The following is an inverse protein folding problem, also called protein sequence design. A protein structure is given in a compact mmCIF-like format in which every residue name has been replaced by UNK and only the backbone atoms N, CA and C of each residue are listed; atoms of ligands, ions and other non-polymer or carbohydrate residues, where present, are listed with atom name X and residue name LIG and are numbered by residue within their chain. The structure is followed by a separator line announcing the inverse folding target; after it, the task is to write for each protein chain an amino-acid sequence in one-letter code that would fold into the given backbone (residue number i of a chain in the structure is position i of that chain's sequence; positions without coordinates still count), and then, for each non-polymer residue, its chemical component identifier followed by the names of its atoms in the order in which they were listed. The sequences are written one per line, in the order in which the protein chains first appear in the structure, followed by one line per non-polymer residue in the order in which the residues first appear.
data_IF_324796477166
#
_entry.id   IF_324796477166
#
_cell.length_a   1.000
_cell.length_b   1.000
_cell.length_c   1.000
_cell.angle_alpha   90.00
_cell.angle_beta   90.00
_cell.angle_gamma   90.00
#
_symmetry.space_group_name_H-M   'P 1'
#
loop_
_entity.id
_entity.type
_entity.pdbx_description
1 polymer ?
#
# COMPACT_ATOMS: atom_id res chain seq x y z
N UNK A 1 -25.85 93.67 4.24
CA UNK A 1 -25.40 92.84 3.74
C UNK A 1 -26.51 91.31 3.42
N UNK A 2 -26.47 91.36 1.82
CA UNK A 2 -26.96 90.22 1.05
C UNK A 2 -26.81 90.55 -0.38
N UNK A 3 -26.37 90.86 -0.95
CA UNK A 3 -25.78 90.40 -2.54
C UNK A 3 -26.45 89.78 -3.33
N UNK A 4 -27.19 90.02 -4.32
CA UNK A 4 -27.05 88.64 -5.46
C UNK A 4 -26.56 88.95 -6.77
N UNK A 5 -25.71 88.00 -7.44
CA UNK A 5 -24.62 88.37 -8.23
C UNK A 5 -25.74 87.77 -9.89
N UNK A 6 -25.57 88.76 -10.65
CA UNK A 6 -26.04 88.54 -12.59
C UNK A 6 -25.17 87.43 -13.30
N UNK A 7 -26.07 86.34 -13.73
CA UNK A 7 -25.36 85.29 -14.43
C UNK A 7 -24.66 85.76 -15.99
N UNK A 8 -23.95 85.25 -16.39
CA UNK A 8 -23.40 85.33 -18.09
C UNK A 8 -23.06 83.64 -18.64
N UNK A 9 -24.00 83.28 -19.45
CA UNK A 9 -23.47 82.00 -20.24
C UNK A 9 -22.19 81.88 -21.45
N UNK A 10 -22.04 81.24 -21.46
CA UNK A 10 -21.06 80.86 -22.58
C UNK A 10 -21.36 79.94 -24.00
N UNK A 11 -21.21 80.19 -24.75
CA UNK A 11 -21.22 79.57 -25.93
C UNK A 11 -21.16 77.71 -26.15
N UNK A 12 -21.15 77.26 -27.08
CA UNK A 12 -21.42 75.69 -27.27
C UNK A 12 -20.54 75.40 -28.15
N UNK A 13 -19.61 74.32 -28.47
CA UNK A 13 -18.65 73.71 -29.27
C UNK A 13 -19.27 72.51 -29.91
N UNK A 14 -18.64 72.21 -31.07
CA UNK A 14 -19.59 70.86 -31.64
C UNK A 14 -18.81 69.63 -31.87
N UNK A 15 -20.17 68.72 -32.13
CA UNK A 15 -20.24 67.56 -31.91
C UNK A 15 -19.30 66.60 -32.81
N UNK A 16 -19.09 65.51 -32.11
CA UNK A 16 -18.30 64.32 -32.79
C UNK A 16 -18.89 63.21 -33.06
N UNK A 17 -18.65 62.39 -34.26
CA UNK A 17 -19.30 61.35 -34.53
C UNK A 17 -19.00 60.08 -33.61
N UNK A 18 -19.89 59.45 -33.66
CA UNK A 18 -19.92 57.92 -32.94
C UNK A 18 -18.87 57.30 -33.54
N UNK A 19 -18.56 56.22 -33.17
CA UNK A 19 -18.19 55.13 -33.42
C UNK A 19 -19.17 53.69 -33.24
N UNK A 20 -19.33 52.48 -33.81
CA UNK A 20 -20.54 51.99 -33.53
C UNK A 20 -19.69 50.42 -32.69
N UNK A 21 -21.27 49.89 -31.61
CA UNK A 21 -20.90 49.02 -31.04
C UNK A 21 -20.40 47.83 -31.24
N UNK A 22 -19.43 47.16 -31.93
CA UNK A 22 -19.59 45.55 -32.21
C UNK A 22 -18.88 44.88 -31.21
N UNK A 23 -18.08 45.55 -30.32
CA UNK A 23 -17.65 44.72 -29.27
C UNK A 23 -18.11 43.84 -28.54
N UNK A 24 -19.45 44.38 -27.84
CA UNK A 24 -20.96 43.77 -26.91
C UNK A 24 -20.79 42.79 -27.59
N UNK A 25 -21.48 42.18 -28.46
CA UNK A 25 -21.79 40.74 -28.99
C UNK A 25 -21.02 39.95 -29.14
N UNK A 26 -19.31 40.71 -29.44
CA UNK A 26 -18.34 39.52 -29.17
C UNK A 26 -18.38 38.94 -27.71
N UNK A 27 -18.08 39.75 -26.96
CA UNK A 27 -18.18 39.20 -25.18
C UNK A 27 -19.20 38.72 -25.23
N UNK A 28 -20.69 38.86 -25.35
CA UNK A 28 -21.39 37.68 -25.14
C UNK A 28 -22.04 36.66 -25.78
N UNK A 29 -20.95 36.78 -27.01
CA UNK A 29 -20.77 35.06 -27.14
C UNK A 29 -19.44 34.43 -27.02
N UNK A 30 -18.42 34.67 -26.68
CA UNK A 30 -17.63 34.49 -25.46
C UNK A 30 -18.16 34.04 -24.44
N UNK A 31 -19.03 34.68 -23.52
CA UNK A 31 -19.14 33.93 -22.26
C UNK A 31 -20.04 33.30 -22.20
N UNK A 32 -21.09 33.07 -23.56
CA UNK A 32 -22.37 31.30 -23.54
C UNK A 32 -20.83 30.17 -23.89
N UNK A 33 -19.93 30.25 -25.14
CA UNK A 33 -19.10 29.86 -25.06
C UNK A 33 -18.75 29.30 -23.77
N UNK A 34 -17.60 30.44 -23.17
CA UNK A 34 -16.64 29.88 -21.87
C UNK A 34 -17.53 28.72 -20.59
N UNK A 35 -18.25 29.41 -20.38
CA UNK A 35 -19.02 28.69 -19.47
C UNK A 35 -19.43 27.30 -19.61
N UNK A 36 -19.83 26.94 -20.42
CA UNK A 36 -19.82 25.51 -20.61
C UNK A 36 -18.23 24.33 -20.35
N UNK A 37 -17.47 25.20 -21.34
CA UNK A 37 -16.20 24.48 -21.40
C UNK A 37 -15.49 24.61 -19.31
N UNK A 38 -16.39 25.82 -19.05
CA UNK A 38 -15.48 25.99 -17.43
C UNK A 38 -15.90 25.22 -16.67
N UNK A 39 -17.12 24.46 -16.85
CA UNK A 39 -18.11 23.34 -16.15
C UNK A 39 -17.66 22.25 -16.43
N UNK A 40 -17.21 21.68 -17.55
CA UNK A 40 -16.45 20.59 -18.36
C UNK A 40 -15.26 20.16 -17.54
N UNK A 41 -14.73 21.27 -18.06
CA UNK A 41 -12.85 21.27 -17.47
C UNK A 41 -12.98 21.23 -15.90
N UNK A 42 -13.74 21.89 -15.14
CA UNK A 42 -13.99 22.10 -13.40
C UNK A 42 -14.25 20.29 -13.11
N UNK A 43 -15.13 19.78 -13.86
CA UNK A 43 -15.26 18.12 -13.62
C UNK A 43 -14.84 17.26 -13.68
N UNK A 44 -13.74 17.44 -14.91
CA UNK A 44 -12.74 17.04 -15.33
C UNK A 44 -11.27 16.50 -14.32
N UNK A 45 -11.33 18.16 -14.01
CA UNK A 45 -10.25 18.27 -13.06
C UNK A 45 -10.45 17.90 -11.71
N UNK A 46 -11.86 17.27 -11.05
CA UNK A 46 -12.28 16.77 -9.71
C UNK A 46 -12.59 15.36 -9.99
N UNK A 47 -12.67 14.88 -11.22
CA UNK A 47 -12.75 13.30 -11.68
C UNK A 47 -11.45 13.34 -11.53
N UNK A 48 -10.38 13.57 -12.07
CA UNK A 48 -8.88 13.17 -11.87
C UNK A 48 -8.11 13.36 -10.84
N UNK A 49 -8.66 13.92 -10.12
CA UNK A 49 -7.94 14.05 -8.19
C UNK A 49 -8.68 13.20 -7.66
N UNK A 50 -9.83 12.44 -7.96
CA UNK A 50 -10.51 11.53 -6.86
C UNK A 50 -10.28 10.21 -7.63
N UNK A 51 -9.38 9.85 -8.79
CA UNK A 51 -9.64 8.79 -9.51
C UNK A 51 -8.22 7.74 -9.17
N UNK A 52 -7.46 8.15 -7.72
CA UNK A 52 -6.58 7.14 -7.79
C UNK A 52 -6.71 6.83 -6.16
N UNK A 53 -7.75 6.68 -5.52
CA UNK A 53 -8.13 5.99 -4.23
C UNK A 53 -8.93 5.04 -4.18
N UNK A 54 -8.60 3.74 -4.27
CA UNK A 54 -9.32 2.49 -3.78
C UNK A 54 -10.80 3.00 -2.56
N UNK A 55 -11.50 2.28 -2.89
CA UNK A 55 -13.01 2.50 -2.15
C UNK A 55 -12.34 1.91 -1.21
N UNK A 56 -11.84 2.82 0.22
CA UNK A 56 -11.45 2.06 1.34
C UNK A 56 -13.29 1.54 2.33
N UNK A 57 -13.43 0.61 2.87
CA UNK A 57 -14.41 -0.08 3.65
C UNK A 57 -13.95 0.03 4.14
N UNK A 58 -14.55 0.74 5.27
CA UNK A 58 -14.66 1.16 6.89
C UNK A 58 -14.37 -0.08 7.75
N UNK A 59 -13.42 -0.78 7.69
CA UNK A 59 -13.37 -2.09 8.63
C UNK A 59 -13.44 -1.98 10.08
N UNK A 60 -13.05 -1.07 10.31
CA UNK A 60 -12.82 -0.64 12.27
C UNK A 60 -14.64 -0.18 12.91
N UNK A 61 -14.42 -0.24 13.65
CA UNK A 61 -15.80 -0.30 14.59
C UNK A 61 -15.10 0.99 15.35
N UNK A 62 -16.70 1.67 15.83
CA UNK A 62 -16.38 2.85 17.29
C UNK A 62 -15.72 2.85 17.84
N UNK A 63 -15.39 1.64 19.05
CA UNK A 63 -14.58 1.43 19.74
C UNK A 63 -13.45 0.62 19.21
N UNK A 64 -12.74 0.54 17.96
CA UNK A 64 -11.91 -0.25 17.58
C UNK A 64 -10.47 0.56 18.04
N UNK A 65 -9.68 -0.12 17.83
CA UNK A 65 -8.37 0.93 17.74
C UNK A 65 -8.67 1.98 19.13
N UNK A 66 -8.57 1.66 20.06
CA UNK A 66 -8.95 2.29 21.45
C UNK A 66 -8.18 2.47 22.24
N UNK A 67 -7.39 2.72 22.94
CA UNK A 67 -6.61 3.64 22.70
C UNK A 67 -5.69 3.93 21.07
N UNK A 68 -6.02 4.92 20.86
CA UNK A 68 -5.53 5.38 19.40
C UNK A 68 -3.72 5.89 19.85
N UNK A 69 -2.90 5.21 18.75
CA UNK A 69 -1.61 5.29 19.07
C UNK A 69 -1.26 7.09 18.56
N UNK A 70 -0.55 7.45 19.19
CA UNK A 70 0.48 9.05 18.94
C UNK A 70 1.37 9.15 18.62
N UNK A 71 1.30 10.22 17.45
CA UNK A 71 2.65 10.73 16.48
C UNK A 71 3.69 10.48 17.69
N UNK A 72 3.54 11.15 18.60
CA UNK A 72 4.46 11.64 19.86
C UNK A 72 5.22 10.40 20.25
N UNK A 73 4.56 9.20 20.29
CA UNK A 73 4.71 7.83 20.82
C UNK A 73 5.92 7.20 19.82
N UNK A 74 4.88 7.31 18.41
CA UNK A 74 5.85 7.01 17.65
C UNK A 74 7.12 7.44 17.04
N UNK A 75 7.21 9.24 17.77
CA UNK A 75 8.77 9.56 17.64
C UNK A 75 9.36 8.89 18.70
N UNK A 76 9.28 8.78 19.98
CA UNK A 76 9.84 8.47 21.38
C UNK A 76 10.14 6.95 20.82
N UNK A 77 9.33 6.41 20.68
CA UNK A 77 9.82 4.91 19.75
C UNK A 77 11.24 4.77 18.84
N UNK A 78 10.82 5.34 17.86
CA UNK A 78 11.75 5.15 16.89
C UNK A 78 13.24 5.88 17.53
N UNK A 79 13.49 6.77 18.05
CA UNK A 79 14.57 7.48 18.68
C UNK A 79 15.30 6.76 19.52
N UNK A 80 14.44 5.67 20.59
CA UNK A 80 15.09 4.65 21.18
C UNK A 80 15.47 3.85 20.39
N UNK A 81 14.86 3.17 18.82
CA UNK A 81 15.41 1.97 18.05
C UNK A 81 16.98 2.57 17.57
N UNK A 82 16.93 3.90 17.55
CA UNK A 82 18.20 4.10 16.71
C UNK A 82 19.12 4.15 17.95
N UNK A 83 19.09 3.63 19.07
CA UNK A 83 19.71 3.45 20.24
C UNK A 83 20.56 2.54 19.89
N UNK A 84 19.86 1.31 19.58
CA UNK A 84 20.23 -0.60 19.45
C UNK A 84 21.82 -0.61 18.68
N UNK A 85 22.48 -1.51 19.19
CA UNK A 85 23.50 -1.47 19.05
C UNK A 85 23.61 -1.58 17.35
N UNK A 86 24.45 -1.76 16.50
CA UNK A 86 24.52 -1.96 14.80
C UNK A 86 23.15 -1.21 14.32
N UNK A 87 22.76 -0.50 14.89
CA UNK A 87 21.55 0.24 13.57
C UNK A 87 22.14 1.29 12.76
N UNK A 88 21.75 0.67 11.67
CA UNK A 88 21.82 1.93 10.51
C UNK A 88 20.66 2.62 10.48
N UNK A 89 19.53 2.48 10.16
CA UNK A 89 17.98 2.90 9.93
C UNK A 89 16.80 2.24 10.98
N UNK A 90 16.33 3.01 11.41
CA UNK A 90 15.00 2.79 12.08
C UNK A 90 13.93 3.63 11.07
N UNK A 91 12.68 2.69 10.60
CA UNK A 91 11.72 3.28 10.24
C UNK A 91 10.66 2.54 11.27
N UNK A 92 9.17 3.52 11.51
CA UNK A 92 8.04 3.15 11.52
C UNK A 92 6.68 3.67 10.64
N UNK A 93 5.92 2.94 10.12
CA UNK A 93 4.94 2.80 9.50
C UNK A 93 3.00 2.91 10.13
N UNK A 94 2.34 3.31 10.31
CA UNK A 94 1.38 2.99 10.63
C UNK A 94 0.40 2.88 9.97
N UNK A 95 -0.04 2.41 9.14
CA UNK A 95 -0.99 1.63 8.34
C UNK A 95 -1.93 1.34 8.44
N UNK A 96 -3.15 0.88 8.06
CA UNK A 96 -4.42 -0.17 8.12
C UNK A 96 -4.25 -0.65 9.61
N UNK A 97 -3.88 0.06 10.46
CA UNK A 97 -4.29 -0.59 12.08
C UNK A 97 -2.95 -1.42 12.15
N UNK A 98 -1.88 -1.57 11.38
CA UNK A 98 -1.11 -2.29 11.50
C UNK A 98 0.66 -1.39 11.73
N UNK A 99 0.71 -0.88 13.16
CA UNK A 99 2.05 -0.33 12.86
C UNK A 99 3.63 -1.49 12.85
N UNK A 100 3.88 -0.90 11.52
CA UNK A 100 5.17 -2.15 11.32
C UNK A 100 6.63 -1.12 11.31
N UNK A 101 7.47 -1.67 11.92
CA UNK A 101 8.72 -1.08 12.42
C UNK A 101 9.59 -1.51 11.37
N UNK A 102 10.69 -1.21 10.90
CA UNK A 102 11.84 -1.58 10.14
C UNK A 102 13.07 -1.11 10.48
N UNK A 103 13.78 -2.20 10.85
CA UNK A 103 15.13 -2.11 11.37
C UNK A 103 16.44 -2.56 10.67
N UNK A 104 17.34 -1.68 9.89
CA UNK A 104 18.04 -1.60 8.98
C UNK A 104 19.30 -1.64 9.65
N UNK A 105 20.22 -2.92 10.36
CA UNK A 105 21.80 -2.92 10.99
C UNK A 105 22.50 -2.87 9.85
N UNK A 106 23.55 -2.88 10.63
CA UNK A 106 25.29 -3.09 9.84
C UNK A 106 25.17 -4.55 8.83
N UNK A 107 25.39 -4.44 7.26
CA UNK A 107 25.56 -5.66 6.15
C UNK A 107 26.10 -6.85 7.24
N UNK A 108 27.17 -6.62 8.08
CA UNK A 108 27.68 -8.25 8.73
C UNK A 108 26.99 -8.64 9.74
N UNK A 109 25.56 -7.90 9.98
CA UNK A 109 24.60 -8.97 11.17
C UNK A 109 24.69 -9.58 10.88
N UNK A 110 24.12 -11.34 12.09
CA UNK A 110 24.31 -12.29 11.73
C UNK A 110 22.79 -12.55 12.08
N UNK A 111 22.16 -13.32 12.22
CA UNK A 111 21.13 -13.93 12.64
C UNK A 111 20.22 -13.78 13.79
N UNK A 112 21.53 -13.75 14.97
CA UNK A 112 21.15 -14.25 16.01
C UNK A 112 21.35 -12.19 16.68
N UNK A 113 22.04 -11.60 15.69
CA UNK A 113 21.91 -10.28 15.69
C UNK A 113 20.67 -9.80 15.26
N UNK A 114 20.43 -9.80 14.38
CA UNK A 114 18.94 -9.43 13.91
C UNK A 114 17.47 -9.99 15.04
N UNK A 115 17.65 -10.88 15.22
CA UNK A 115 16.60 -11.64 16.27
C UNK A 115 16.99 -10.80 17.87
N UNK A 116 17.80 -10.38 17.86
CA UNK A 116 18.18 -9.94 19.55
C UNK A 116 17.69 -7.93 19.41
N UNK A 117 18.19 -8.01 17.70
CA UNK A 117 17.37 -6.30 17.50
C UNK A 117 15.64 -6.14 17.30
N UNK A 118 15.11 -7.68 16.87
CA UNK A 118 13.96 -7.53 16.85
C UNK A 118 12.75 -7.79 17.98
N UNK A 119 13.19 -8.04 18.66
CA UNK A 119 13.02 -8.49 20.47
C UNK A 119 13.45 -7.51 21.13
N UNK A 120 14.57 -6.61 21.04
CA UNK A 120 14.87 -5.37 21.91
C UNK A 120 14.08 -3.99 21.50
N UNK A 121 13.44 -4.27 20.02
CA UNK A 121 12.22 -3.48 19.52
C UNK A 121 10.90 -3.54 20.06
N UNK A 122 10.70 -5.04 20.20
CA UNK A 122 9.67 -5.43 20.55
C UNK A 122 9.58 -4.76 21.88
N UNK A 123 10.50 -4.82 23.19
CA UNK A 123 10.31 -4.58 24.30
C UNK A 123 10.12 -2.85 24.54
N UNK A 124 10.91 -2.50 23.47
CA UNK A 124 11.26 -0.84 23.15
C UNK A 124 9.67 -0.40 23.17
N UNK A 125 8.55 -1.41 21.98
CA UNK A 125 7.42 -0.92 21.75
C UNK A 125 6.61 -1.32 22.87
N UNK A 126 6.60 -2.25 23.70
CA UNK A 126 5.95 -2.62 24.70
C UNK A 126 5.82 -1.53 25.85
N UNK A 127 7.06 -1.08 26.00
CA UNK A 127 7.38 0.45 27.15
C UNK A 127 6.52 1.54 26.65
N UNK A 128 6.61 1.20 25.56
CA UNK A 128 5.79 3.23 24.97
C UNK A 128 4.33 2.43 24.62
N UNK A 129 4.01 1.33 24.22
CA UNK A 129 2.86 0.88 23.73
C UNK A 129 2.44 -0.26 24.31
N UNK A 130 1.87 -0.14 25.43
CA UNK A 130 1.90 -2.36 26.27
C UNK A 130 1.02 -2.89 25.03
N UNK A 131 1.78 -3.98 25.05
CA UNK A 131 1.44 -4.95 24.09
C UNK A 131 -0.26 -5.47 24.13
N UNK A 132 -0.10 -5.49 25.77
CA UNK A 132 -2.00 -5.90 25.86
C UNK A 132 -3.23 -4.98 25.89
N UNK A 133 -2.56 -3.49 25.78
CA UNK A 133 -3.29 -2.89 25.44
C UNK A 133 -3.57 -2.48 24.05
N UNK A 134 -2.51 -2.20 23.30
CA UNK A 134 -2.58 -1.55 21.80
C UNK A 134 -2.54 -2.72 20.77
N UNK A 135 -2.36 -3.89 21.27
CA UNK A 135 -1.95 -5.07 19.90
C UNK A 135 -2.21 -6.08 20.77
N UNK A 136 -3.28 -6.55 21.23
CA UNK A 136 -4.34 -7.78 21.68
C UNK A 136 -5.47 -7.23 21.60
N UNK A 137 -6.57 -8.26 21.06
CA UNK A 137 -7.72 -7.55 20.99
C UNK A 137 -8.91 -7.80 22.03
N UNK A 138 -9.84 -6.94 22.76
CA UNK A 138 -10.15 -7.25 24.17
C UNK A 138 -11.66 -7.36 24.03
N UNK A 139 -12.58 -7.88 24.65
CA UNK A 139 -14.43 -7.69 24.35
C UNK A 139 -14.73 -6.43 24.03
N UNK A 140 -13.78 -5.37 23.82
CA UNK A 140 -14.22 -3.68 23.58
C UNK A 140 -14.17 -3.68 22.13
N UNK A 141 -13.55 -4.64 21.85
CA UNK A 141 -12.54 -3.81 20.05
C UNK A 141 -11.51 -4.52 18.95
N UNK A 142 -11.43 -4.69 18.47
CA UNK A 142 -10.05 -5.10 17.72
C UNK A 142 -9.58 -3.73 17.56
N UNK A 143 -8.12 -4.32 18.00
CA UNK A 143 -6.42 -3.50 18.46
C UNK A 143 -5.62 -4.06 17.01
N UNK A 144 -4.51 -2.87 17.00
CA UNK A 144 -3.82 -2.64 16.30
C UNK A 144 -3.22 -4.32 15.98
N UNK A 145 -2.42 -4.12 14.95
CA UNK A 145 -1.61 -5.20 14.66
C UNK A 145 0.12 -4.99 14.66
N UNK A 146 1.45 -5.45 15.36
CA UNK A 146 2.51 -5.12 15.47
C UNK A 146 3.39 -6.13 14.50
N UNK A 147 4.28 -5.41 13.65
CA UNK A 147 5.23 -5.82 12.54
C UNK A 147 6.56 -5.60 13.02
N UNK A 148 7.83 -6.43 13.12
CA UNK A 148 9.12 -5.59 13.11
C UNK A 148 9.69 -6.53 12.45
N UNK A 149 10.71 -5.61 11.59
CA UNK A 149 11.62 -6.56 10.50
C UNK A 149 12.78 -6.03 10.82
N UNK A 150 13.63 -7.22 10.87
CA UNK A 150 15.27 -6.47 11.25
C UNK A 150 15.90 -7.60 9.75
N UNK A 151 16.45 -6.70 9.40
CA UNK A 151 17.65 -7.01 8.19
C UNK A 151 18.67 -6.42 8.28
N UNK A 152 19.77 -6.80 7.65
CA UNK A 152 21.09 -6.90 7.71
C UNK A 152 21.41 -5.56 5.99
N UNK A 153 20.54 -6.02 4.86
CA UNK A 153 20.82 -4.96 4.09
C UNK A 153 19.31 -4.79 3.01
N UNK A 154 19.06 -4.06 1.93
CA UNK A 154 17.77 -4.77 1.25
C UNK A 154 19.04 -5.34 -0.04
N UNK A 155 18.38 -6.18 -0.86
CA UNK A 155 19.31 -6.61 -1.69
C UNK A 155 19.51 -5.68 -3.13
N UNK A 156 20.88 -5.32 -3.46
CA UNK A 156 21.06 -4.58 -4.75
C UNK A 156 22.24 -5.33 -5.38
N UNK A 157 22.66 -4.44 -6.45
CA UNK A 157 23.93 -5.22 -6.93
C UNK A 157 24.91 -4.80 -6.13
N UNK A 158 25.25 -4.37 -5.29
CA UNK A 158 26.29 -4.42 -4.15
C UNK A 158 26.42 -5.23 -2.81
N UNK A 159 24.67 -5.54 -2.78
CA UNK A 159 24.22 -6.21 -1.85
C UNK A 159 23.13 -7.31 -2.32
N UNK A 160 23.98 -8.76 -2.26
CA UNK A 160 23.67 -10.16 -3.45
C UNK A 160 22.86 -10.49 -2.04
N UNK A 161 21.68 -11.21 -2.38
CA UNK A 161 20.81 -12.23 -2.23
C UNK A 161 21.98 -13.10 -1.06
N UNK A 162 23.39 -13.65 -1.50
CA UNK A 162 24.04 -14.46 -0.78
C UNK A 162 24.51 -13.71 0.71
N UNK A 163 24.27 -13.98 1.70
CA UNK A 163 24.44 -13.05 3.20
C UNK A 163 23.11 -12.33 3.63
N UNK A 164 22.23 -12.04 2.49
CA UNK A 164 20.68 -11.38 2.99
C UNK A 164 19.95 -12.25 4.24
N UNK A 165 19.94 -11.64 5.10
CA UNK A 165 19.45 -12.03 6.38
C UNK A 165 17.75 -11.04 6.91
N UNK A 166 16.97 -12.15 6.79
CA UNK A 166 15.65 -11.13 7.40
C UNK A 166 14.94 -11.80 8.42
N UNK A 167 14.93 -11.40 9.63
CA UNK A 167 13.69 -11.65 10.73
C UNK A 167 12.89 -10.70 11.35
N UNK A 168 11.74 -11.60 10.83
CA UNK A 168 9.93 -10.73 11.15
C UNK A 168 9.70 -11.11 12.97
N UNK A 169 9.16 -10.54 13.56
CA UNK A 169 8.81 -10.56 15.13
C UNK A 169 7.36 -9.96 14.41
N UNK A 170 5.79 -10.55 14.56
CA UNK A 170 4.46 -10.26 14.32
C UNK A 170 3.87 -10.87 15.49
N UNK A 171 2.85 -9.82 16.11
CA UNK A 171 1.80 -10.02 16.97
C UNK A 171 0.55 -9.94 16.25
N UNK A 172 -0.11 -10.46 15.92
CA UNK A 172 -1.56 -9.79 15.45
C UNK A 172 -2.38 -9.45 16.63
N UNK A 173 -3.33 -8.86 16.57
CA UNK A 173 -4.64 -8.27 18.05
C UNK A 173 -5.29 -9.59 18.03
N UNK A 174 -4.76 -10.73 17.12
CA UNK A 174 -6.23 -11.85 17.89
C UNK A 174 -5.38 -13.12 17.95
N UNK A 175 -3.74 -12.68 18.08
CA UNK A 175 -2.77 -13.89 18.30
C UNK A 175 -1.49 -14.11 18.96
N UNK A 176 -1.13 -14.46 19.07
CA UNK A 176 0.44 -14.82 19.78
C UNK A 176 1.57 -14.44 18.93
N UNK A 177 2.73 -13.60 19.58
CA UNK A 177 3.89 -13.65 19.10
C UNK A 177 4.41 -14.25 18.02
N UNK A 178 4.87 -14.10 16.92
CA UNK A 178 5.49 -15.47 16.16
C UNK A 178 6.62 -14.61 15.69
N UNK A 179 7.74 -15.00 16.11
CA UNK A 179 9.42 -14.84 15.30
C UNK A 179 9.94 -16.15 14.21
N UNK A 180 9.76 -15.30 12.93
CA UNK A 180 10.13 -15.90 11.63
C UNK A 180 11.51 -15.19 11.15
N UNK A 181 12.18 -16.35 10.75
CA UNK A 181 13.45 -16.14 10.02
C UNK A 181 13.06 -16.33 8.74
N UNK A 182 12.72 -15.54 7.94
CA UNK A 182 12.62 -15.14 6.62
C UNK A 182 13.27 -15.93 5.51
N UNK A 183 14.53 -15.35 5.53
CA UNK A 183 15.39 -16.00 5.01
C UNK A 183 15.61 -17.78 4.87
N UNK A 184 14.89 -18.57 5.93
CA UNK A 184 15.13 -20.09 6.11
C UNK A 184 13.94 -20.71 5.75
N UNK A 185 13.83 -22.04 5.33
CA UNK A 185 12.62 -22.15 4.54
C UNK A 185 11.69 -22.88 6.59
N UNK A 186 10.93 -22.14 6.47
CA UNK A 186 10.25 -22.89 8.03
C UNK A 186 10.01 -24.43 8.18
N UNK A 187 9.65 -25.46 6.98
CA UNK A 187 10.33 -26.71 6.77
C UNK A 187 10.77 -26.67 5.49
N UNK A 188 12.53 -27.47 6.01
CA UNK A 188 13.69 -27.45 4.72
C UNK A 188 12.73 -28.79 4.03
N UNK A 189 12.54 -29.80 4.69
CA UNK A 189 12.43 -31.09 3.74
C UNK A 189 10.56 -30.61 2.52
N UNK A 190 9.91 -30.16 3.17
CA UNK A 190 8.73 -29.55 2.40
C UNK A 190 9.12 -28.86 1.42
N UNK A 191 10.10 -27.86 1.70
CA UNK A 191 10.37 -26.76 0.43
C UNK A 191 11.26 -27.50 -0.49
N UNK A 192 12.26 -28.77 -0.01
CA UNK A 192 13.20 -29.64 -0.91
C UNK A 192 11.94 -30.42 -1.65
N UNK A 193 11.04 -30.69 -0.85
CA UNK A 193 9.93 -31.67 -1.97
C UNK A 193 9.62 -30.66 -2.90
N UNK A 194 9.24 -29.69 -2.70
CA UNK A 194 8.39 -28.75 -3.38
C UNK A 194 9.00 -28.39 -4.84
N UNK A 195 10.71 -27.84 -4.37
CA UNK A 195 11.68 -27.62 -5.42
C UNK A 195 11.99 -28.37 -6.02
N UNK A 196 11.83 -30.13 -6.07
CA UNK A 196 12.07 -31.07 -6.86
C UNK A 196 11.06 -31.59 -7.92
N UNK A 197 10.02 -31.23 -7.23
CA UNK A 197 8.04 -31.57 -7.83
C UNK A 197 8.40 -30.09 -9.41
N UNK A 198 8.79 -28.98 -8.82
CA UNK A 198 8.85 -27.85 -10.11
C UNK A 198 9.86 -28.28 -10.34
N UNK A 199 11.31 -28.84 -10.30
CA UNK A 199 11.88 -29.24 -11.45
C UNK A 199 11.64 -30.88 -12.24
N UNK A 200 10.57 -31.24 -11.59
CA UNK A 200 10.26 -32.58 -12.33
C UNK A 200 8.62 -32.48 -13.29
N UNK A 201 8.43 -31.07 -13.34
CA UNK A 201 7.66 -31.00 -14.45
C UNK A 201 8.19 -30.25 -15.79
N UNK A 202 8.45 -30.58 -16.48
CA UNK A 202 9.06 -30.27 -18.16
C UNK A 202 7.77 -29.62 -18.37
N UNK A 203 7.76 -28.54 -18.99
CA UNK A 203 6.57 -27.78 -19.59
C UNK A 203 5.78 -29.36 -20.29
N UNK A 204 4.31 -28.74 -20.04
CA UNK A 204 3.38 -29.34 -20.79
C UNK A 204 3.47 -28.86 -21.85
N UNK A 205 4.22 -29.07 -22.92
CA UNK A 205 3.80 -29.29 -24.26
C UNK A 205 2.32 -30.14 -24.65
N UNK A 206 1.31 -29.15 -24.62
CA UNK A 206 0.05 -29.43 -25.36
C UNK A 206 0.40 -29.35 -26.56
N UNK A 207 1.12 -30.52 -27.26
CA UNK A 207 1.21 -30.65 -28.99
C UNK A 207 -0.55 -31.43 -29.10
N UNK A 208 -1.53 -30.55 -29.82
CA UNK A 208 -2.48 -30.58 -29.95
C UNK A 208 -2.48 -32.18 -31.12
N UNK A 209 -3.55 -32.97 -31.18
CA UNK A 209 -3.41 -33.72 -32.18
C UNK A 209 -4.09 -33.52 -33.10
N UNK A 210 -3.44 -33.08 -34.68
CA UNK A 210 -4.38 -32.75 -35.91
C UNK A 210 -4.95 -34.25 -36.27
N UNK A 211 -6.14 -34.07 -36.39
CA UNK A 211 -7.21 -34.78 -37.30
C UNK A 211 -6.62 -35.10 -38.66
N UNK A 212 -6.29 -36.55 -38.93
CA UNK A 212 -7.05 -36.69 -40.44
C UNK A 212 -6.35 -38.82 -40.56
N UNK A 213 -7.45 -39.42 -40.50
CA UNK A 213 -7.97 -40.49 -41.47
C UNK A 213 -6.99 -41.58 -41.87
N UNK A 214 -6.86 -42.86 -40.92
CA UNK A 214 -7.80 -43.89 -41.91
C UNK A 214 -7.63 -45.18 -40.78
N UNK A 215 -8.66 -45.53 -41.55
CA UNK A 215 -9.63 -47.13 -41.11
C UNK A 215 -9.30 -48.36 -40.76
N UNK A 216 -9.67 -49.52 -40.78
CA UNK A 216 -10.03 -49.83 -39.31
C UNK A 216 -10.15 -51.37 -39.50
N UNK A 217 -9.04 -52.51 -39.05
CA UNK A 217 -9.53 -54.03 -39.02
C UNK A 217 -7.96 -54.56 -37.95
N UNK A 218 -8.19 -55.16 -36.81
CA UNK A 218 -8.13 -56.29 -36.12
C UNK A 218 -8.34 -56.67 -34.66
N UNK A 219 -9.72 -56.91 -34.36
CA UNK A 219 -10.28 -57.28 -32.77
C UNK A 219 -9.29 -58.11 -32.30
N UNK A 220 -9.52 -58.28 -30.67
CA UNK A 220 -8.69 -59.17 -30.08
C UNK A 220 -9.46 -58.55 -28.80
N UNK A 221 -10.65 -59.81 -28.16
CA UNK A 221 -11.34 -59.46 -26.89
C UNK A 221 -9.88 -59.79 -25.56
N UNK A 222 -10.69 -59.29 -24.37
CA UNK A 222 -10.68 -60.04 -23.32
C UNK A 222 -10.18 -58.57 -22.50
N UNK A 223 -11.07 -57.82 -21.44
CA UNK A 223 -11.60 -58.36 -19.95
C UNK A 223 -11.05 -58.32 -18.86
N UNK A 224 -11.36 -57.19 -18.31
CA UNK A 224 -11.70 -57.56 -16.37
C UNK A 224 -10.54 -57.62 -15.07
N UNK A 225 -10.43 -56.38 -15.14
CA UNK A 225 -10.91 -56.30 -13.40
C UNK A 225 -9.59 -55.40 -12.29
N UNK A 226 -9.66 -54.51 -11.82
CA UNK A 226 -11.00 -53.81 -10.77
C UNK A 226 -10.01 -53.06 -9.83
N UNK A 227 -11.15 -52.05 -9.34
CA UNK A 227 -10.78 -51.60 -7.89
C UNK A 227 -9.47 -51.37 -7.20
N UNK A 228 -9.06 -50.34 -6.24
CA UNK A 228 -10.01 -49.48 -6.27
C UNK A 228 -9.08 -48.19 -4.73
N UNK A 229 -10.14 -46.99 -4.63
CA UNK A 229 -9.88 -46.10 -3.79
C UNK A 229 -9.03 -46.43 -2.29
N UNK A 230 -8.68 -45.62 -1.93
CA UNK A 230 -8.50 -45.48 -0.45
C UNK A 230 -7.33 -44.29 0.07
N UNK A 231 -7.45 -42.94 -0.07
CA UNK A 231 -7.75 -42.17 1.19
C UNK A 231 -7.35 -42.20 2.65
N UNK A 232 -7.08 -40.81 2.83
CA UNK A 232 -6.24 -39.90 3.87
C UNK A 232 -6.35 -41.04 5.07
N UNK A 233 -5.68 -41.14 5.66
CA UNK A 233 -5.33 -40.50 7.26
C UNK A 233 -3.43 -39.59 7.61
#
# INVERSE_FOLDING_TARGET
MSDTPVKRKRPSKPKRQKVKQGHKLVWLTLVIILVPVLVVGYVLLTSAKESDQPVEGNRFGPNDLNPKIQETQLSAIQSELMQIGGMETATLDLKSATLRIHLNLVDTADQNTLEAAAHQAYNIVNEHLPIETYFTNSAEGKNYDLEIDSYNYIVDDNHPVDGWRFVKVSKSGAGDQVTDVITQPRNPDLAEAVKNQVIQTPGTNAEQPADETTDPNAGGEEAVEGYGEEYYQ
#
